data_IF_329681326413
#
_entry.id   IF_329681326413
#
_cell.length_a   1.000
_cell.length_b   1.000
_cell.length_c   1.000
_cell.angle_alpha   90.00
_cell.angle_beta   90.00
_cell.angle_gamma   90.00
#
_symmetry.space_group_name_H-M   'P 1'
#
loop_
_entity.id
_entity.type
_entity.pdbx_description
1 polymer ?
#
# COMPACT_ATOMS: atom_id res chain seq x y z
N UNK A 1 -8.63 -27.33 -0.80
CA UNK A 1 -7.82 -27.14 0.33
C UNK A 1 -7.83 -25.52 0.83
N UNK A 2 -8.65 -25.38 1.83
CA UNK A 2 -8.66 -24.08 2.61
C UNK A 2 -7.08 -23.70 2.87
N UNK A 3 -7.35 -22.49 2.23
CA UNK A 3 -5.59 -21.60 2.80
C UNK A 3 -6.14 -21.32 4.55
N UNK A 4 -5.59 -22.22 5.28
CA UNK A 4 -5.81 -21.15 6.60
C UNK A 4 -4.68 -20.36 6.52
N UNK A 5 -4.33 -18.86 6.07
CA UNK A 5 -3.14 -17.88 6.54
C UNK A 5 -3.62 -17.58 7.99
N UNK A 6 -2.30 -17.73 8.88
CA UNK A 6 -2.67 -17.44 10.31
C UNK A 6 -2.83 -15.93 10.03
N UNK A 7 -3.67 -15.45 11.05
CA UNK A 7 -4.24 -14.37 11.40
C UNK A 7 -2.60 -12.97 11.83
N UNK A 8 -2.30 -13.63 11.84
CA UNK A 8 -0.66 -13.53 12.57
C UNK A 8 0.01 -12.95 11.54
N UNK A 9 0.34 -14.03 10.32
CA UNK A 9 0.99 -13.36 9.26
C UNK A 9 0.64 -12.07 8.91
N UNK A 10 -1.36 -12.06 8.78
CA UNK A 10 -1.56 -11.30 8.39
C UNK A 10 -1.54 -9.70 8.62
N UNK A 11 -1.86 -9.39 10.12
CA UNK A 11 -1.24 -8.62 11.10
C UNK A 11 0.49 -7.88 10.66
N UNK A 12 1.16 -9.10 10.36
CA UNK A 12 2.54 -8.46 10.03
C UNK A 12 2.33 -7.76 8.90
N UNK A 13 2.10 -8.81 7.89
CA UNK A 13 2.25 -8.18 6.08
C UNK A 13 1.51 -6.58 6.41
N UNK A 14 0.20 -6.67 7.25
CA UNK A 14 -0.62 -5.00 7.18
C UNK A 14 0.30 -4.17 7.92
N UNK A 15 1.19 -4.52 8.90
CA UNK A 15 1.76 -3.59 9.44
C UNK A 15 3.09 -3.21 8.68
N UNK A 16 3.20 -4.24 7.80
CA UNK A 16 4.56 -3.75 6.95
C UNK A 16 4.21 -2.72 5.88
N UNK A 17 2.91 -3.23 5.58
CA UNK A 17 2.17 -1.68 4.56
C UNK A 17 2.25 -0.54 5.17
N UNK A 18 1.84 -0.51 6.48
CA UNK A 18 1.30 1.03 7.16
C UNK A 18 2.96 1.61 7.15
N UNK A 19 3.91 0.61 7.52
CA UNK A 19 5.36 1.42 7.51
C UNK A 19 5.59 1.58 6.03
N UNK A 20 5.64 0.71 5.45
CA UNK A 20 5.96 1.40 3.88
C UNK A 20 4.43 2.61 3.33
N UNK A 21 3.85 2.53 3.75
CA UNK A 21 2.89 3.76 3.47
C UNK A 21 3.27 5.25 3.51
N UNK A 22 4.23 5.13 5.25
CA UNK A 22 4.42 6.28 6.10
C UNK A 22 5.89 6.55 5.48
N UNK A 23 6.65 5.57 5.19
CA UNK A 23 8.15 5.41 4.70
C UNK A 23 8.14 6.81 3.35
N UNK A 24 7.81 7.12 2.73
CA UNK A 24 8.04 8.41 2.22
C UNK A 24 7.35 9.74 2.85
N UNK A 25 6.59 10.11 3.65
CA UNK A 25 7.07 11.04 4.45
C UNK A 25 8.14 10.95 5.23
N UNK A 26 8.83 10.58 5.88
CA UNK A 26 10.24 10.34 6.68
C UNK A 26 11.44 10.36 5.78
N UNK A 27 11.43 9.36 4.54
CA UNK A 27 13.05 9.27 3.74
C UNK A 27 12.39 9.34 2.27
N UNK A 28 13.41 10.53 1.90
CA UNK A 28 13.23 10.68 0.38
C UNK A 28 14.45 10.23 -0.41
N UNK A 29 14.31 9.19 -1.53
CA UNK A 29 15.60 8.77 -2.39
C UNK A 29 15.02 8.54 -3.69
N UNK A 30 16.01 8.47 -4.53
CA UNK A 30 15.68 7.78 -5.97
C UNK A 30 16.20 6.17 -5.84
N UNK A 31 15.06 5.90 -6.97
CA UNK A 31 15.26 4.34 -7.19
C UNK A 31 15.67 4.64 -9.11
N UNK A 32 16.30 3.83 -9.16
CA UNK A 32 16.32 4.03 -10.61
C UNK A 32 16.51 2.51 -11.09
N UNK A 33 15.21 2.50 -12.20
CA UNK A 33 14.93 1.18 -12.80
C UNK A 33 14.74 1.24 -14.31
N UNK A 34 15.65 0.33 -14.71
CA UNK A 34 16.54 0.54 -16.12
C UNK A 34 17.01 2.30 -16.50
N UNK A 35 16.13 2.75 -17.84
CA UNK A 35 16.90 4.07 -17.90
C UNK A 35 16.04 5.06 -17.06
N UNK A 36 14.92 4.59 -16.29
CA UNK A 36 13.62 5.66 -15.78
C UNK A 36 14.33 5.94 -14.32
N UNK A 37 14.45 7.16 -13.44
CA UNK A 37 14.81 7.89 -12.24
C UNK A 37 12.95 7.82 -11.59
N UNK A 38 12.82 7.02 -10.61
CA UNK A 38 11.77 7.54 -9.97
C UNK A 38 11.76 7.68 -8.36
N UNK A 39 11.11 8.88 -7.41
CA UNK A 39 11.51 9.14 -6.57
C UNK A 39 10.74 7.91 -5.75
N UNK A 40 11.39 8.09 -4.76
CA UNK A 40 11.03 6.89 -3.60
C UNK A 40 9.54 7.28 -3.15
N UNK A 41 8.80 8.14 -3.36
CA UNK A 41 7.78 8.27 -2.74
C UNK A 41 6.54 8.27 -3.83
N UNK A 42 7.10 8.37 -5.19
CA UNK A 42 6.47 7.77 -6.52
C UNK A 42 6.29 6.50 -6.90
N UNK A 43 7.82 5.87 -6.27
CA UNK A 43 7.32 4.68 -6.69
C UNK A 43 6.97 3.94 -5.50
N UNK A 44 6.61 4.02 -4.32
CA UNK A 44 5.98 3.66 -2.99
C UNK A 44 4.29 3.61 -3.50
N UNK A 45 3.68 5.08 -3.75
CA UNK A 45 2.26 5.43 -3.58
C UNK A 45 1.64 5.04 -5.15
N UNK A 46 2.65 5.33 -5.89
CA UNK A 46 1.96 4.68 -7.44
C UNK A 46 2.56 3.35 -7.96
N UNK A 47 3.43 2.63 -7.53
CA UNK A 47 3.56 1.58 -8.09
C UNK A 47 3.59 0.05 -6.94
N UNK A 48 4.21 0.31 -5.50
CA UNK A 48 4.36 -0.87 -4.64
C UNK A 48 3.07 -0.66 -3.90
N UNK A 49 2.34 0.49 -3.00
CA UNK A 49 1.62 -0.09 -2.67
C UNK A 49 -0.17 -0.61 -3.45
N UNK A 50 -0.31 0.30 -4.79
CA UNK A 50 -0.93 -0.54 -5.70
C UNK A 50 -1.08 -1.65 -5.92
N UNK A 51 0.15 -2.20 -6.36
CA UNK A 51 0.33 -3.28 -6.45
C UNK A 51 0.00 -4.54 -5.15
N UNK A 52 0.47 -3.98 -3.95
CA UNK A 52 0.52 -4.82 -3.20
C UNK A 52 -1.15 -4.75 -2.51
N UNK A 53 -1.88 -3.77 -2.68
CA UNK A 53 -3.09 -3.60 -2.59
C UNK A 53 -4.23 -4.59 -3.48
N UNK A 54 -3.28 -4.79 -4.95
CA UNK A 54 -4.31 -5.39 -5.60
C UNK A 54 -4.14 -6.95 -5.03
N UNK A 55 -2.81 -7.44 -5.20
CA UNK A 55 -2.88 -8.63 -4.47
C UNK A 55 -3.99 -9.06 -3.11
N UNK A 56 -4.03 -7.87 -2.31
CA UNK A 56 -4.76 -8.22 -0.79
C UNK A 56 -6.16 -8.27 -1.53
N UNK A 57 -6.49 -7.51 -2.63
CA UNK A 57 -8.09 -7.62 -3.25
C UNK A 57 -8.27 -9.26 -3.77
N UNK A 58 -7.48 -9.64 -4.73
CA UNK A 58 -7.17 -11.24 -4.81
C UNK A 58 -7.25 -11.71 -3.97
N UNK A 59 -6.67 -11.75 -3.04
CA UNK A 59 -6.69 -12.32 -1.68
C UNK A 59 -7.99 -12.67 -1.17
N UNK A 60 -8.75 -11.20 -1.03
CA UNK A 60 -9.81 -11.75 -0.38
C UNK A 60 -10.96 -12.14 -0.83
N UNK A 61 -11.21 -11.89 -2.37
CA UNK A 61 -12.14 -12.97 -3.06
C UNK A 61 -11.85 -14.47 -2.99
N UNK A 62 -10.87 -14.70 -2.92
CA UNK A 62 -10.66 -16.49 -2.36
C UNK A 62 -10.67 -16.65 -0.96
N UNK A 63 -10.48 -15.73 -0.54
CA UNK A 63 -10.19 -16.25 0.96
C UNK A 63 -11.82 -16.19 1.54
N UNK A 64 -12.76 -15.09 0.54
CA UNK A 64 -14.30 -15.17 1.16
C UNK A 64 -13.87 -13.96 2.53
N UNK A 65 -12.84 -12.96 2.75
CA UNK A 65 -12.23 -12.25 3.74
C UNK A 65 -12.84 -10.91 3.31
N UNK A 66 -14.16 -10.44 3.06
CA UNK A 66 -14.49 -9.01 2.62
C UNK A 66 -13.76 -7.78 3.41
N UNK A 67 -13.10 -7.94 4.82
CA UNK A 67 -12.11 -6.84 5.34
C UNK A 67 -11.24 -6.97 4.61
N UNK A 68 -10.28 -8.09 4.00
CA UNK A 68 -9.45 -7.60 2.88
C UNK A 68 -9.24 -7.23 2.25
N UNK A 69 -10.78 -6.62 1.33
CA UNK A 69 -11.06 -5.92 0.09
C UNK A 69 -10.97 -4.57 0.82
N UNK A 70 -11.35 -4.19 1.59
CA UNK A 70 -11.13 -2.21 2.15
C UNK A 70 -10.05 -2.28 2.23
N UNK A 71 -9.19 -3.35 3.09
CA UNK A 71 -7.52 -3.40 3.18
C UNK A 71 -6.94 -2.83 1.65
N UNK A 72 -7.67 -3.76 1.13
CA UNK A 72 -6.76 -3.60 -0.49
C UNK A 72 -6.99 -2.44 -1.25
N UNK A 73 -8.38 -1.98 -0.89
CA UNK A 73 -8.57 -0.92 -1.83
C UNK A 73 -7.93 0.58 -0.99
N UNK A 74 -8.06 0.56 0.09
CA UNK A 74 -7.02 1.55 0.90
C UNK A 74 -5.88 1.84 0.52
N UNK A 75 -4.73 0.37 0.17
CA UNK A 75 -3.67 0.61 -0.42
C UNK A 75 -3.46 1.54 -1.62
N UNK A 76 -4.53 0.47 -2.70
CA UNK A 76 -5.02 0.99 -3.61
C UNK A 76 -4.76 2.26 -4.35
N UNK A 77 -5.70 3.02 -3.31
CA UNK A 77 -5.76 4.84 -2.98
C UNK A 77 -5.35 5.39 -2.43
N UNK A 78 -3.99 4.60 -2.03
CA UNK A 78 -3.17 5.77 -1.25
C UNK A 78 -2.64 6.59 -1.54
N UNK A 79 -2.27 6.82 -2.96
CA UNK A 79 -2.00 8.29 -3.52
C UNK A 79 -2.50 9.05 -3.27
N UNK A 80 -3.96 8.80 -3.38
CA UNK A 80 -4.74 10.14 -2.96
C UNK A 80 -5.20 10.29 -2.19
N UNK A 81 -5.26 9.48 -1.17
CA UNK A 81 -5.69 9.50 0.11
C UNK A 81 -4.24 10.36 0.62
N UNK A 82 -3.50 10.07 0.61
CA UNK A 82 -2.24 10.67 1.09
C UNK A 82 -1.92 12.54 0.35
N UNK A 83 -2.63 12.49 -0.69
CA UNK A 83 -2.28 13.44 -1.37
C UNK A 83 -3.76 14.50 -0.52
N UNK A 84 -5.07 14.13 -0.61
CA UNK A 84 -6.16 14.59 0.06
C UNK A 84 -5.82 14.85 1.81
N UNK A 85 -4.92 14.13 2.61
CA UNK A 85 -4.83 14.26 3.90
C UNK A 85 -3.97 15.63 3.80
N UNK A 86 -2.43 15.67 2.38
CA UNK A 86 -1.90 16.51 3.06
C UNK A 86 -2.66 18.21 2.63
N UNK A 87 -3.50 17.67 1.87
CA UNK A 87 -3.92 19.23 1.60
C UNK A 87 -4.59 19.60 3.24
N UNK A 88 -5.71 18.45 3.39
CA UNK A 88 -6.39 18.85 4.62
C UNK A 88 -5.41 19.29 5.81
N UNK A 89 -3.94 18.71 5.90
CA UNK A 89 -3.32 19.24 7.24
C UNK A 89 -2.39 20.52 6.80
N UNK A 90 -2.13 21.12 5.98
CA UNK A 90 -0.91 21.52 5.11
C UNK A 90 -1.84 22.89 4.85
N UNK A 91 -2.97 22.80 4.49
CA UNK A 91 -3.90 24.00 3.73
C UNK A 91 -3.39 23.78 2.32
N UNK A 92 -4.11 24.25 1.34
CA UNK A 92 -3.63 24.66 0.23
C UNK A 92 -2.58 25.24 -0.36
#
# INVERSE_FOLDING_TARGET
>A
MRLVVSDKILKITSFLVAILWVSPTIIEFTVTIGKQTYSWSAFVLLFLLPIIGLTYLIYSILMKKWWLCLFGLVCIFSFPITMALGAYLLGP
#
